data_IF_755019266959
#
_entry.id   IF_755019266959
#
_cell.length_a   1.000
_cell.length_b   1.000
_cell.length_c   1.000
_cell.angle_alpha   90.00
_cell.angle_beta   90.00
_cell.angle_gamma   90.00
#
_symmetry.space_group_name_H-M   'P 1'
#
loop_
_entity.id
_entity.type
_entity.pdbx_description
1 polymer ?
#
# COMPACT_ATOMS: atom_id res chain seq x y z
N UNK A 1 -17.65 -32.96 1.55
CA UNK A 1 -16.97 -31.91 0.55
C UNK A 1 -16.01 -30.74 0.94
N UNK A 2 -16.28 -31.18 2.69
CA UNK A 2 -14.58 -30.51 3.29
C UNK A 2 -13.58 -30.89 2.94
N UNK A 3 -12.83 -30.24 2.04
CA UNK A 3 -11.28 -30.19 1.86
C UNK A 3 -11.02 -30.21 0.49
N UNK A 4 -12.20 -29.35 -0.80
CA UNK A 4 -12.16 -29.35 -2.19
C UNK A 4 -11.83 -27.92 -2.34
N UNK A 5 -12.32 -26.95 -1.12
CA UNK A 5 -11.68 -25.53 -1.20
C UNK A 5 -10.71 -25.34 -1.44
N UNK A 6 -9.85 -25.72 -0.26
CA UNK A 6 -8.35 -25.63 -0.32
C UNK A 6 -7.70 -25.96 -1.50
N UNK A 7 -8.02 -27.77 -2.14
CA UNK A 7 -7.55 -27.87 -3.16
C UNK A 7 -7.55 -27.10 -4.41
N UNK A 8 -8.63 -26.39 -4.58
CA UNK A 8 -9.21 -25.68 -5.70
C UNK A 8 -8.06 -24.40 -5.28
N UNK A 9 -8.37 -23.50 -4.07
CA UNK A 9 -7.48 -22.66 -3.94
C UNK A 9 -5.97 -23.22 -4.21
N UNK A 10 -5.46 -24.11 -4.10
CA UNK A 10 -3.88 -24.44 -4.10
C UNK A 10 -3.70 -24.40 -5.86
N UNK A 11 -4.67 -25.17 -6.59
CA UNK A 11 -4.62 -24.85 -7.91
C UNK A 11 -4.86 -24.12 -8.68
N UNK A 12 -5.79 -23.13 -8.64
CA UNK A 12 -5.86 -21.60 -9.31
C UNK A 12 -4.55 -20.84 -8.70
N UNK A 13 -3.89 -21.25 -7.42
CA UNK A 13 -2.48 -20.04 -7.42
C UNK A 13 -1.27 -20.99 -7.88
N UNK A 14 -1.35 -22.06 -8.39
CA UNK A 14 -0.21 -22.40 -8.71
C UNK A 14 -0.51 -22.42 -10.19
N UNK A 15 -1.49 -21.68 -11.17
CA UNK A 15 -1.77 -21.44 -12.60
C UNK A 15 -1.93 -19.94 -12.23
N UNK A 16 -2.22 -19.13 -11.48
CA UNK A 16 -2.03 -17.73 -11.34
C UNK A 16 -0.57 -17.52 -11.40
N UNK A 17 0.31 -18.26 -10.70
CA UNK A 17 1.73 -17.92 -10.33
C UNK A 17 2.56 -17.93 -12.18
N UNK A 18 2.21 -18.53 -12.97
CA UNK A 18 2.74 -18.75 -14.01
C UNK A 18 2.65 -17.53 -15.35
N UNK A 19 1.60 -16.80 -14.80
CA UNK A 19 1.16 -15.45 -15.47
C UNK A 19 2.21 -14.67 -15.29
N UNK A 20 2.83 -14.26 -16.42
CA UNK A 20 4.00 -12.71 -16.19
C UNK A 20 3.45 -11.77 -15.97
N UNK A 21 2.63 -11.32 -15.62
CA UNK A 21 1.59 -9.92 -14.96
C UNK A 21 1.05 -10.48 -13.41
N UNK A 22 1.40 -11.51 -12.93
CA UNK A 22 0.81 -11.95 -11.62
C UNK A 22 1.88 -12.22 -10.63
N UNK A 23 2.01 -11.44 -9.30
CA UNK A 23 3.07 -12.08 -8.36
C UNK A 23 1.74 -12.41 -7.36
N UNK A 24 2.15 -13.93 -7.15
CA UNK A 24 1.26 -14.36 -6.23
C UNK A 24 1.53 -14.91 -5.07
N UNK A 25 1.13 -14.20 -3.92
CA UNK A 25 1.39 -14.79 -1.83
C UNK A 25 0.85 -16.07 -2.25
N UNK A 26 1.76 -16.74 -1.35
CA UNK A 26 1.30 -17.72 -0.78
C UNK A 26 0.29 -17.94 0.33
N UNK A 27 -0.53 -18.92 0.41
CA UNK A 27 -2.01 -19.16 1.02
C UNK A 27 -1.67 -19.48 2.39
N UNK A 28 -0.69 -19.91 2.51
CA UNK A 28 0.08 -20.85 3.90
C UNK A 28 0.68 -19.63 4.54
N UNK A 29 0.59 -18.82 4.26
CA UNK A 29 1.45 -17.00 4.69
C UNK A 29 0.40 -16.54 5.23
N UNK A 30 -0.64 -16.45 4.33
CA UNK A 30 -2.34 -15.67 4.85
C UNK A 30 -2.70 -16.33 5.45
N UNK A 31 -2.54 -18.17 6.19
CA UNK A 31 -3.32 -18.68 7.40
C UNK A 31 -2.33 -18.02 8.38
N UNK A 32 -0.99 -17.62 7.98
CA UNK A 32 -0.63 -17.30 9.63
C UNK A 32 -0.30 -15.70 10.13
N UNK A 33 -1.27 -15.11 8.94
CA UNK A 33 -1.41 -13.56 9.37
C UNK A 33 -2.87 -13.35 9.78
N UNK A 34 -3.61 -14.39 9.15
CA UNK A 34 -5.38 -14.14 9.96
C UNK A 34 -5.96 -14.85 10.70
N UNK A 35 -5.30 -15.96 11.54
CA UNK A 35 -5.33 -16.89 11.93
C UNK A 35 -6.70 -17.88 11.50
N UNK A 36 -6.90 -19.07 11.66
CA UNK A 36 -7.71 -19.92 11.19
C UNK A 36 -8.91 -20.28 11.34
N UNK A 37 -9.28 -18.81 12.08
CA UNK A 37 -10.86 -18.24 12.73
C UNK A 37 -11.53 -17.53 11.47
N UNK A 38 -9.93 -16.63 11.24
CA UNK A 38 -10.95 -15.90 10.33
C UNK A 38 -11.00 -16.80 8.85
N UNK A 39 -10.24 -17.26 8.47
CA UNK A 39 -9.76 -18.01 6.94
C UNK A 39 -11.22 -19.39 6.69
N UNK A 40 -11.65 -19.55 8.31
CA UNK A 40 -12.84 -20.65 8.17
C UNK A 40 -13.90 -20.31 7.57
N UNK A 41 -13.86 -19.09 7.61
CA UNK A 41 -15.33 -18.25 7.09
C UNK A 41 -15.38 -18.69 5.71
N UNK A 42 -14.79 -19.27 5.00
CA UNK A 42 -14.84 -19.70 3.66
C UNK A 42 -15.91 -18.86 2.75
N UNK A 43 -15.42 -17.85 1.74
CA UNK A 43 -16.40 -17.45 1.32
C UNK A 43 -17.09 -16.01 1.45
N UNK A 44 -17.21 -16.11 2.75
CA UNK A 44 -17.25 -14.47 3.22
C UNK A 44 -16.50 -12.84 3.48
N UNK A 45 -15.52 -13.06 3.00
CA UNK A 45 -14.40 -12.00 3.11
C UNK A 45 -15.04 -10.93 3.11
N UNK A 46 -15.34 -9.90 3.98
CA UNK A 46 -15.62 -8.26 3.41
C UNK A 46 -15.03 -7.88 2.75
N UNK A 47 -15.02 -6.60 1.86
CA UNK A 47 -14.30 -5.87 1.55
C UNK A 47 -13.21 -5.11 2.62
N UNK A 48 -13.70 -4.82 3.67
CA UNK A 48 -13.35 -4.67 5.20
C UNK A 48 -12.34 -5.51 5.77
N UNK A 49 -12.23 -6.97 5.87
CA UNK A 49 -11.09 -7.85 6.31
C UNK A 49 -10.24 -8.02 4.66
N UNK A 50 -10.93 -8.09 3.60
CA UNK A 50 -10.03 -7.80 1.95
C UNK A 50 -8.77 -6.74 2.34
N UNK A 51 -9.63 -5.41 2.60
CA UNK A 51 -8.21 -4.41 2.90
C UNK A 51 -7.57 -4.71 4.00
N UNK A 52 -7.48 -5.18 5.21
CA UNK A 52 -6.63 -5.32 6.58
C UNK A 52 -5.66 -6.44 5.75
N UNK A 53 -6.00 -7.54 4.76
CA UNK A 53 -5.24 -8.68 4.28
C UNK A 53 -3.87 -7.91 3.43
N UNK A 54 -4.77 -7.18 2.53
CA UNK A 54 -3.61 -6.04 2.21
C UNK A 54 -2.73 -5.37 2.76
N UNK A 55 -3.00 -4.72 3.69
CA UNK A 55 -2.40 -4.38 4.65
C UNK A 55 -1.33 -4.85 5.33
N UNK A 56 -1.46 -6.20 5.54
CA UNK A 56 -0.27 -7.12 6.20
C UNK A 56 0.21 -7.91 5.34
N UNK A 57 -0.23 -8.26 3.90
CA UNK A 57 0.36 -8.37 3.13
C UNK A 57 1.21 -8.16 1.67
N UNK A 58 0.85 -6.80 1.70
CA UNK A 58 0.94 -6.03 0.03
C UNK A 58 0.25 -6.22 -0.70
N UNK A 59 -0.35 -7.80 -0.73
CA UNK A 59 -1.68 -7.97 -1.90
C UNK A 59 -2.13 -6.73 -2.40
N UNK A 60 -2.25 -6.88 -3.52
CA UNK A 60 -3.23 -5.54 -4.05
C UNK A 60 -4.34 -6.07 -4.32
N UNK A 61 -4.32 -7.24 -4.50
CA UNK A 61 -5.70 -8.33 -4.85
C UNK A 61 -6.01 -9.62 -4.23
N UNK A 62 -7.39 -9.87 -3.49
CA UNK A 62 -7.49 -11.06 -3.04
C UNK A 62 -8.56 -11.71 -3.61
N UNK A 63 -7.95 -12.93 -3.84
CA UNK A 63 -9.02 -14.03 -4.70
C UNK A 63 -9.96 -15.33 -3.60
N UNK A 64 -11.07 -14.19 -3.39
CA UNK A 64 -12.08 -16.21 -2.27
C UNK A 64 -12.79 -16.22 -3.03
N UNK A 65 -13.35 -17.79 -2.62
CA UNK A 65 -14.43 -18.14 -3.47
C UNK A 65 -15.41 -19.46 -2.43
N UNK A 66 -16.03 -20.53 -3.76
CA UNK A 66 -16.63 -21.37 -2.80
C UNK A 66 -16.58 -22.77 -4.10
N UNK A 67 -16.59 -23.65 -3.23
CA UNK A 67 -16.95 -25.24 -4.47
C UNK A 67 -18.54 -25.57 -3.73
N UNK A 68 -19.12 -25.92 -4.34
CA UNK A 68 -20.54 -26.38 -4.19
C UNK A 68 -21.01 -27.07 -5.32
N UNK A 69 -21.79 -28.33 -4.78
CA UNK A 69 -22.94 -29.04 -5.88
C UNK A 69 -23.81 -28.23 -5.70
N UNK A 70 -24.74 -28.04 -7.30
CA UNK A 70 -26.52 -27.65 -7.52
C UNK A 70 -26.87 -28.72 -8.31
N UNK A 71 -27.42 -29.41 -8.50
CA UNK A 71 -28.03 -30.55 -9.14
C UNK A 71 -26.66 -31.68 -9.09
N UNK A 72 -26.56 -31.99 -10.71
CA UNK A 72 -25.38 -33.07 -11.11
C UNK A 72 -24.29 -32.05 -11.37
N UNK A 73 -24.12 -30.72 -11.28
CA UNK A 73 -22.97 -30.16 -11.74
C UNK A 73 -21.88 -29.05 -10.47
N UNK A 74 -20.71 -29.66 -10.78
CA UNK A 74 -19.95 -28.91 -9.72
C UNK A 74 -19.56 -27.65 -10.13
N UNK A 75 -19.80 -26.46 -9.06
CA UNK A 75 -19.82 -24.98 -9.25
C UNK A 75 -18.27 -24.33 -8.66
N UNK A 76 -18.06 -23.92 -8.77
CA UNK A 76 -16.61 -23.00 -8.01
C UNK A 76 -17.07 -21.49 -8.48
N UNK A 77 -17.47 -20.50 -7.60
CA UNK A 77 -17.81 -19.53 -7.82
C UNK A 77 -16.32 -18.41 -6.93
N UNK A 78 -15.53 -17.70 -7.78
CA UNK A 78 -14.69 -17.02 -7.35
C UNK A 78 -15.11 -14.95 -7.11
N UNK A 79 -14.82 -14.30 -5.61
CA UNK A 79 -14.45 -13.12 -5.82
C UNK A 79 -12.86 -12.73 -6.22
N UNK A 80 -12.86 -11.49 -6.94
CA UNK A 80 -11.72 -10.98 -6.92
C UNK A 80 -11.55 -9.26 -6.56
N UNK A 81 -11.04 -9.34 -5.53
CA UNK A 81 -11.42 -8.06 -4.44
C UNK A 81 -9.94 -7.29 -4.46
N UNK A 82 -10.16 -5.97 -5.00
CA UNK A 82 -8.78 -5.10 -4.68
C UNK A 82 -8.87 -4.32 -3.48
N UNK A 83 -8.34 -4.68 -2.56
CA UNK A 83 -7.56 -4.40 -0.90
C UNK A 83 -7.71 -3.12 -0.97
N UNK A 84 -7.41 -2.15 -1.63
CA UNK A 84 -7.47 -0.86 -1.54
C UNK A 84 -8.71 -0.13 -1.60
N UNK A 85 -9.02 -0.76 -2.87
CA UNK A 85 -10.17 -0.34 -3.82
C UNK A 85 -11.59 -0.37 -2.98
N UNK A 86 -11.65 -1.43 -2.53
CA UNK A 86 -12.89 -2.32 -2.21
C UNK A 86 -14.17 -2.63 -3.13
N UNK A 87 -13.23 -2.45 -4.62
CA UNK A 87 -13.95 -3.38 -5.63
C UNK A 87 -14.18 -4.56 -5.85
N UNK A 88 -14.93 -5.33 -6.45
CA UNK A 88 -15.65 -6.80 -6.35
C UNK A 88 -15.14 -7.11 -7.43
N UNK A 89 -15.26 -8.27 -8.68
CA UNK A 89 -15.49 -8.92 -9.32
C UNK A 89 -15.94 -10.07 -8.94
N UNK A 90 -16.60 -10.98 -10.00
CA UNK A 90 -17.15 -12.09 -9.85
C UNK A 90 -16.53 -12.87 -10.67
N UNK A 91 -15.93 -14.12 -10.98
CA UNK A 91 -15.96 -15.38 -11.75
C UNK A 91 -16.84 -17.00 -11.12
N UNK A 92 -17.02 -17.63 -12.39
CA UNK A 92 -18.04 -18.47 -12.10
C UNK A 92 -17.12 -19.23 -13.29
N UNK A 93 -16.93 -21.11 -12.73
CA UNK A 93 -17.04 -22.40 -13.76
C UNK A 93 -17.81 -23.21 -13.47
N UNK A 94 -18.30 -23.95 -13.77
CA UNK A 94 -19.48 -25.28 -13.84
C UNK A 94 -19.25 -26.52 -14.57
N UNK A 95 -19.37 -27.27 -14.15
CA UNK A 95 -19.42 -28.52 -14.50
C UNK A 95 -19.56 -29.81 -14.38
N UNK A 96 -20.01 -30.89 -15.28
CA UNK A 96 -20.57 -31.94 -14.53
C UNK A 96 -19.94 -33.08 -14.02
N UNK A 97 -19.88 -34.00 -13.16
CA UNK A 97 -18.99 -34.82 -12.08
C UNK A 97 -17.74 -35.44 -12.90
N UNK A 98 -17.95 -35.50 -14.35
CA UNK A 98 -17.50 -36.09 -15.68
C UNK A 98 -15.85 -34.95 -15.83
N UNK A 99 -16.04 -33.63 -15.41
CA UNK A 99 -14.92 -33.02 -16.10
C UNK A 99 -14.13 -32.85 -14.25
N UNK A 100 -13.35 -33.12 -14.50
CA UNK A 100 -11.99 -33.10 -13.49
C UNK A 100 -12.04 -31.63 -12.75
N UNK A 101 -11.47 -31.75 -11.32
CA UNK A 101 -11.71 -30.39 -10.51
C UNK A 101 -10.67 -29.47 -10.49
N UNK A 102 -9.46 -29.76 -11.91
CA UNK A 102 -8.18 -29.48 -12.19
C UNK A 102 -8.56 -28.79 -13.34
N UNK A 103 -9.14 -29.40 -14.56
CA UNK A 103 -9.83 -28.16 -15.28
C UNK A 103 -10.52 -27.50 -15.14
N UNK A 104 -11.63 -27.40 -13.97
CA UNK A 104 -12.09 -26.37 -13.91
C UNK A 104 -11.64 -25.36 -12.81
N UNK A 105 -10.42 -25.58 -12.44
CA UNK A 105 -10.11 -24.87 -11.18
C UNK A 105 -8.57 -24.06 -12.71
N UNK A 106 -8.19 -24.60 -13.22
CA UNK A 106 -7.25 -24.15 -14.67
C UNK A 106 -8.25 -23.24 -15.67
N UNK A 107 -9.65 -23.48 -15.82
CA UNK A 107 -10.77 -22.87 -16.48
C UNK A 107 -10.82 -21.40 -15.73
N UNK A 108 -11.27 -21.47 -14.41
CA UNK A 108 -11.37 -20.23 -13.36
C UNK A 108 -10.12 -19.50 -13.27
N UNK A 109 -8.87 -20.15 -13.38
CA UNK A 109 -7.47 -19.13 -13.09
C UNK A 109 -7.31 -17.64 -14.26
N UNK A 110 -7.73 -19.20 -15.88
CA UNK A 110 -7.37 -18.14 -17.04
C UNK A 110 -8.81 -16.90 -16.77
N UNK A 111 -9.86 -17.06 -16.43
CA UNK A 111 -11.15 -16.40 -16.41
C UNK A 111 -10.63 -15.11 -14.89
N UNK A 112 -10.05 -15.68 -14.10
CA UNK A 112 -9.40 -14.76 -12.89
C UNK A 112 -8.46 -13.42 -13.82
N UNK A 113 -7.43 -14.25 -14.34
CA UNK A 113 -5.97 -13.35 -14.49
C UNK A 113 -7.01 -12.76 -15.38
N UNK A 114 -7.70 -13.25 -16.91
CA UNK A 114 -8.78 -12.38 -17.60
C UNK A 114 -9.10 -10.99 -16.78
N UNK A 115 -9.61 -11.40 -16.13
CA UNK A 115 -10.23 -9.51 -14.92
C UNK A 115 -9.06 -8.84 -14.41
N UNK A 116 -8.15 -9.47 -14.14
CA UNK A 116 -7.29 -8.77 -13.77
C UNK A 116 -6.24 -8.22 -14.50
N UNK A 117 -5.94 -8.83 -16.29
CA UNK A 117 -5.63 -7.86 -16.66
C UNK A 117 -6.51 -6.69 -17.28
N UNK A 118 -7.63 -7.00 -17.23
CA UNK A 118 -8.75 -6.24 -17.81
C UNK A 118 -9.34 -4.73 -16.63
N UNK A 119 -9.04 -5.22 -15.96
CA UNK A 119 -9.97 -4.68 -14.53
C UNK A 119 -9.04 -4.05 -13.66
N UNK A 120 -7.40 -4.64 -14.21
CA UNK A 120 -6.38 -4.42 -12.72
C UNK A 120 -6.84 -2.72 -12.13
N UNK A 121 -6.48 -1.79 -13.48
CA UNK A 121 -6.95 -0.67 -13.18
C UNK A 121 -7.58 -0.02 -11.88
N UNK A 122 -8.56 -0.49 -11.90
CA UNK A 122 -9.90 -0.61 -11.03
C UNK A 122 -9.95 -0.81 -9.74
N UNK A 123 -9.11 -2.34 -9.81
CA UNK A 123 -8.69 -3.47 -9.11
C UNK A 123 -7.64 -2.80 -7.66
N UNK A 124 -6.47 -1.90 -8.43
CA UNK A 124 -5.58 -1.09 -7.54
C UNK A 124 -5.84 -0.35 -7.53
N UNK A 125 -5.86 0.64 -6.37
CA UNK A 125 -5.40 2.27 -6.30
C UNK A 125 -4.50 2.57 -7.38
N UNK A 126 -4.67 3.66 -7.66
CA UNK A 126 -3.56 4.60 -8.62
C UNK A 126 -2.61 4.70 -7.65
N UNK A 127 -1.44 4.03 -7.15
CA UNK A 127 -0.61 5.24 -7.04
C UNK A 127 0.03 6.35 -7.72
N UNK A 128 -0.01 7.50 -7.19
CA UNK A 128 0.62 8.34 -7.62
C UNK A 128 1.74 8.18 -8.02
N UNK A 129 2.48 8.80 -9.04
CA UNK A 129 3.95 8.88 -9.25
C UNK A 129 4.53 10.27 -8.48
N UNK A 130 5.90 10.12 -8.19
CA UNK A 130 6.49 10.84 -7.58
C UNK A 130 6.44 12.18 -8.57
N UNK A 131 6.67 12.24 -9.54
CA UNK A 131 6.50 12.92 -10.46
C UNK A 131 4.93 13.88 -10.55
N UNK A 132 4.06 12.99 -10.75
CA UNK A 132 3.05 13.05 -10.70
C UNK A 132 2.35 14.48 -9.83
N UNK A 133 2.49 13.71 -8.15
CA UNK A 133 2.97 14.32 -7.32
C UNK A 133 3.42 15.80 -7.23
N UNK A 134 4.41 15.87 -7.53
CA UNK A 134 5.06 16.84 -7.94
C UNK A 134 4.55 17.87 -9.01
N UNK A 135 4.06 17.51 -10.24
CA UNK A 135 3.61 17.86 -11.21
C UNK A 135 2.15 19.03 -10.04
N UNK A 136 1.33 17.76 -9.38
CA UNK A 136 -0.06 18.46 -8.81
C UNK A 136 0.23 19.84 -8.14
N UNK A 137 1.21 19.39 -7.13
CA UNK A 137 1.84 20.02 -5.91
C UNK A 137 2.12 21.88 -6.77
N UNK A 138 3.19 21.77 -7.70
CA UNK A 138 3.38 22.87 -8.81
C UNK A 138 2.24 23.42 -9.25
N UNK A 139 0.98 22.93 -9.76
CA UNK A 139 0.16 23.26 -10.31
C UNK A 139 -0.36 24.29 -9.25
N UNK A 140 -0.80 23.71 -8.34
CA UNK A 140 -2.23 24.18 -7.03
C UNK A 140 -0.43 25.23 -6.61
N UNK A 141 0.47 25.53 -6.70
CA UNK A 141 1.25 26.69 -6.11
C UNK A 141 1.70 27.95 -7.32
N UNK A 142 1.39 27.52 -8.59
CA UNK A 142 1.21 28.18 -9.33
C UNK A 142 1.12 29.88 -9.54
N UNK A 143 2.32 31.02 -9.39
CA UNK A 143 1.99 31.84 -9.03
C UNK A 143 2.17 32.87 -7.92
N UNK A 144 2.15 31.93 -7.09
CA UNK A 144 2.44 32.35 -5.51
C UNK A 144 3.69 32.74 -4.72
N UNK A 145 3.79 33.10 -4.02
CA UNK A 145 5.19 33.27 -3.53
C UNK A 145 5.13 32.56 -2.86
N UNK A 146 6.64 32.08 -2.50
CA UNK A 146 6.70 30.84 -1.91
C UNK A 146 8.33 31.14 -0.63
N UNK A 147 7.51 31.14 0.37
CA UNK A 147 8.49 30.99 1.02
C UNK A 147 9.81 30.47 1.75
N UNK A 148 10.86 30.69 2.01
CA UNK A 148 11.98 29.90 3.31
C UNK A 148 11.60 28.90 3.99
N UNK A 149 11.90 27.73 3.50
CA UNK A 149 11.77 26.49 4.38
C UNK A 149 12.94 26.44 5.11
N UNK A 150 12.84 25.56 6.69
CA UNK A 150 13.49 25.07 7.35
C UNK A 150 13.00 23.56 7.28
N UNK A 151 13.61 22.83 7.53
CA UNK A 151 12.88 21.25 8.01
C UNK A 151 13.16 20.68 8.47
N UNK A 152 12.94 19.90 10.29
CA UNK A 152 13.61 19.47 11.01
C UNK A 152 12.70 18.29 11.31
N UNK A 153 12.77 17.50 10.94
CA UNK A 153 12.57 15.73 12.08
C UNK A 153 13.10 14.69 11.98
N UNK A 154 12.87 14.84 13.62
CA UNK A 154 13.81 13.35 14.59
C UNK A 154 13.14 12.05 14.08
N UNK A 155 14.53 11.51 13.37
CA UNK A 155 13.68 9.65 12.99
C UNK A 155 14.28 8.97 13.70
N UNK A 156 13.09 7.99 14.42
CA UNK A 156 13.49 6.97 15.20
C UNK A 156 12.90 5.70 14.45
N UNK A 157 13.64 4.81 14.94
CA UNK A 157 13.10 2.68 14.39
C UNK A 157 13.20 2.54 15.44
N UNK A 158 11.88 1.67 16.11
CA UNK A 158 11.58 1.20 17.05
C UNK A 158 12.28 -0.42 16.80
N UNK A 159 13.74 -0.96 17.09
CA UNK A 159 14.59 -1.56 16.48
C UNK A 159 16.03 -0.58 16.33
N UNK A 160 16.88 -1.37 15.19
CA UNK A 160 17.84 -0.88 15.06
C UNK A 160 18.54 0.13 14.40
N UNK A 161 19.09 0.95 14.94
CA UNK A 161 19.05 2.74 15.10
C UNK A 161 19.43 2.50 13.15
N UNK A 162 18.70 3.65 12.70
CA UNK A 162 18.90 3.89 10.73
C UNK A 162 19.17 5.75 11.26
N UNK A 163 20.66 5.30 10.23
CA UNK A 163 21.50 6.05 10.11
C UNK A 163 21.08 7.82 9.04
N UNK A 164 19.91 7.61 8.41
CA UNK A 164 19.88 8.22 7.78
C UNK A 164 18.14 8.50 7.48
N UNK A 165 17.98 9.90 7.58
CA UNK A 165 16.90 10.65 7.93
C UNK A 165 16.15 10.29 6.72
N UNK A 166 15.07 9.13 6.55
CA UNK A 166 14.21 9.05 5.22
C UNK A 166 12.97 10.43 4.88
N UNK A 167 12.26 10.54 6.20
CA UNK A 167 11.27 11.18 6.07
C UNK A 167 11.46 12.86 5.72
N UNK A 168 12.68 13.26 6.29
CA UNK A 168 13.33 14.97 6.34
C UNK A 168 13.80 14.75 4.88
N UNK A 169 14.48 13.94 4.51
CA UNK A 169 14.88 14.36 2.73
C UNK A 169 14.10 14.14 1.70
N UNK A 170 13.21 13.36 2.14
CA UNK A 170 11.77 13.53 0.96
C UNK A 170 10.63 14.66 1.24
N UNK A 171 10.44 15.05 2.39
CA UNK A 171 10.46 16.51 2.57
C UNK A 171 11.19 17.50 1.94
N UNK A 172 12.07 17.81 2.20
CA UNK A 172 13.31 18.68 1.53
C UNK A 172 13.53 18.18 0.17
N UNK A 173 13.59 17.30 -0.61
CA UNK A 173 13.40 16.50 -1.78
C UNK A 173 11.92 17.46 -2.83
N UNK A 174 11.23 17.18 -2.12
CA UNK A 174 9.69 17.69 -2.44
C UNK A 174 9.73 18.48 -3.16
N UNK A 175 10.48 19.96 -1.46
CA UNK A 175 10.36 21.01 -1.53
C UNK A 175 11.07 22.18 -2.77
N UNK A 176 12.37 21.19 -2.87
CA UNK A 176 13.10 21.65 -3.47
C UNK A 176 12.51 21.66 -5.16
N UNK A 177 11.87 21.02 -5.30
CA UNK A 177 11.62 19.55 -6.99
C UNK A 177 10.53 21.02 -7.15
N UNK A 178 9.46 21.45 -5.77
CA UNK A 178 8.21 22.52 -5.95
C UNK A 178 9.01 24.00 -6.21
N UNK A 179 10.49 24.06 -6.19
CA UNK A 179 11.18 25.16 -6.42
C UNK A 179 10.86 26.28 -4.77
N UNK A 180 11.13 25.81 -3.76
CA UNK A 180 10.90 26.10 -2.51
C UNK A 180 12.60 26.30 -2.19
N UNK A 181 13.14 27.76 -1.33
CA UNK A 181 14.67 27.45 -0.77
C UNK A 181 14.30 26.68 0.57
N UNK A 182 14.99 26.04 0.50
CA UNK A 182 15.49 25.35 2.26
C UNK A 182 16.49 26.38 2.53
N UNK A 183 16.49 26.17 4.13
CA UNK A 183 17.52 26.84 5.35
C UNK A 183 17.71 25.79 5.92
N UNK A 184 19.01 25.95 6.50
CA UNK A 184 19.81 24.63 6.93
C UNK A 184 20.52 25.35 8.56
N UNK A 185 20.85 24.63 9.29
CA UNK A 185 21.64 25.56 10.05
C UNK A 185 23.51 26.52 10.09
N UNK A 186 23.46 25.82 8.81
CA UNK A 186 24.61 26.82 7.83
C UNK A 186 24.56 27.66 6.91
N UNK A 187 22.83 27.64 6.59
CA UNK A 187 22.47 28.38 5.76
C UNK A 187 22.66 30.16 6.22
N UNK A 188 22.60 31.18 5.32
CA UNK A 188 22.68 32.57 5.13
C UNK A 188 21.56 33.12 4.90
N UNK A 189 20.65 31.30 4.52
CA UNK A 189 19.11 32.41 4.18
C UNK A 189 17.95 32.59 5.61
N UNK A 190 17.30 33.26 5.85
CA UNK A 190 16.79 33.35 6.92
C UNK A 190 15.44 32.50 6.48
N UNK A 191 14.82 31.18 7.08
CA UNK A 191 13.62 31.05 7.03
C UNK A 191 12.59 31.57 7.91
N UNK A 192 11.46 31.60 6.78
CA UNK A 192 10.29 32.37 7.11
C UNK A 192 8.88 31.36 7.80
N UNK A 193 9.64 30.23 7.21
CA UNK A 193 8.33 28.99 7.61
C UNK A 193 9.31 27.45 8.51
N UNK A 194 8.87 26.80 9.38
CA UNK A 194 9.85 25.79 10.03
C UNK A 194 8.54 24.92 9.70
N UNK A 195 9.21 23.60 9.55
CA UNK A 195 7.76 22.43 9.15
C UNK A 195 9.47 21.45 10.54
N UNK A 196 8.56 21.14 11.27
CA UNK A 196 9.58 20.23 12.69
C UNK A 196 8.21 19.34 12.98
N UNK A 197 9.00 18.07 13.11
CA UNK A 197 7.86 16.92 13.87
C UNK A 197 8.96 15.58 14.18
N UNK A 198 8.26 14.86 14.39
CA UNK A 198 8.59 13.60 14.41
C UNK A 198 8.13 12.04 13.96
N UNK A 199 9.22 11.64 12.83
CA UNK A 199 8.79 10.36 12.41
C UNK A 199 9.18 9.25 13.21
N UNK A 200 8.40 8.26 13.13
CA UNK A 200 8.95 6.74 13.72
C UNK A 200 8.89 5.52 12.82
N UNK A 201 9.18 4.66 12.50
CA UNK A 201 9.02 3.03 11.65
C UNK A 201 8.95 2.03 12.88
N UNK A 202 8.25 0.54 12.98
CA UNK A 202 8.38 -0.26 12.87
C UNK A 202 8.63 -1.01 12.49
N UNK A 203 8.99 -2.26 12.63
CA UNK A 203 8.76 -3.52 11.83
C UNK A 203 7.31 -4.14 12.03
N UNK A 204 6.70 -4.39 11.43
CA UNK A 204 5.40 -5.21 11.01
C UNK A 204 5.36 -6.48 10.75
N UNK A 205 5.73 -7.16 9.74
CA UNK A 205 5.70 -8.52 9.78
C UNK A 205 6.96 -8.95 8.59
N UNK A 206 7.65 -10.25 8.40
CA UNK A 206 8.57 -11.16 7.83
C UNK A 206 7.57 -12.23 7.02
N UNK A 207 7.66 -12.06 5.74
CA UNK A 207 6.89 -13.17 5.21
C UNK A 207 8.25 -13.81 3.79
N UNK A 208 8.68 -14.94 4.27
CA UNK A 208 9.80 -15.35 3.26
C UNK A 208 10.63 -14.43 3.62
N UNK A 209 11.31 -14.07 2.49
CA UNK A 209 11.97 -12.93 2.12
C UNK A 209 11.76 -11.46 2.33
N UNK A 210 10.44 -11.23 2.29
CA UNK A 210 9.86 -9.66 2.51
C UNK A 210 9.61 -9.38 3.65
N UNK A 211 9.71 -8.17 3.86
CA UNK A 211 9.97 -7.47 5.25
C UNK A 211 9.00 -6.59 5.17
N UNK A 212 7.42 -6.33 6.23
CA UNK A 212 6.71 -5.15 6.00
C UNK A 212 7.72 -3.74 7.42
N UNK A 213 7.57 -2.83 7.35
CA UNK A 213 7.11 -1.97 8.69
C UNK A 213 6.46 -0.73 8.45
N UNK A 214 6.15 -0.25 9.42
CA UNK A 214 4.60 0.65 9.12
C UNK A 214 5.62 1.90 9.79
N UNK A 215 5.23 2.99 9.42
CA UNK A 215 6.07 4.22 9.57
C UNK A 215 3.89 4.96 9.95
N UNK A 216 4.98 5.85 10.87
CA UNK A 216 4.34 7.47 11.36
C UNK A 216 4.66 8.54 11.03
N UNK A 217 4.69 9.64 10.54
CA UNK A 217 5.10 10.73 10.34
C UNK A 217 4.05 12.28 10.55
N UNK A 218 4.60 12.55 11.91
CA UNK A 218 3.88 14.25 12.64
C UNK A 218 4.46 15.05 11.92
N UNK A 219 3.85 16.11 11.39
CA UNK A 219 4.41 17.35 11.82
C UNK A 219 3.91 18.89 11.65
N UNK A 220 4.61 19.32 12.05
CA UNK A 220 3.79 20.64 12.65
C UNK A 220 4.60 22.03 11.47
N UNK A 221 3.89 22.64 11.43
CA UNK A 221 4.20 23.81 10.09
C UNK A 221 4.13 25.36 11.35
N UNK A 222 5.05 26.11 11.23
CA UNK A 222 4.94 27.31 12.24
C UNK A 222 5.79 28.59 11.31
N UNK A 223 5.21 29.24 11.45
CA UNK A 223 5.49 31.18 10.80
C UNK A 223 6.55 31.08 12.13
N UNK A 224 7.76 31.72 11.52
CA UNK A 224 8.87 32.16 12.28
C UNK A 224 8.79 33.39 13.26
N UNK A 225 8.30 34.70 12.35
CA UNK A 225 7.77 35.96 12.34
C UNK A 225 7.47 36.02 13.66
N UNK A 226 6.02 35.25 13.51
CA UNK A 226 4.85 35.70 14.65
C UNK A 226 4.91 34.10 15.76
N UNK A 227 5.52 32.73 15.47
CA UNK A 227 5.64 31.84 16.11
C UNK A 227 4.11 30.90 16.52
N UNK A 228 3.25 31.28 14.91
CA UNK A 228 2.16 30.54 15.39
C UNK A 228 2.66 29.47 14.45
N UNK A 229 2.02 28.35 15.03
CA UNK A 229 1.18 26.99 13.89
C UNK A 229 0.45 27.01 13.61
N UNK A 230 0.86 27.21 11.99
CA UNK A 230 -0.04 27.37 10.76
C UNK A 230 -0.78 26.63 10.62
N UNK A 231 0.25 24.73 10.42
CA UNK A 231 -0.95 23.58 10.88
C UNK A 231 -0.05 22.25 11.06
N UNK A 232 -0.97 21.40 11.34
CA UNK A 232 -0.49 20.40 11.75
C UNK A 232 -1.26 19.18 11.07
N UNK A 233 -0.09 18.38 10.99
CA UNK A 233 -0.61 17.25 9.77
C UNK A 233 0.11 15.89 10.41
N UNK A 234 -0.51 14.45 9.84
CA UNK A 234 0.18 13.44 10.21
C UNK A 234 -0.37 12.60 9.29
N UNK A 235 0.51 11.39 8.95
CA UNK A 235 0.26 10.31 8.35
C UNK A 235 0.96 8.97 8.50
N UNK A 236 0.05 8.20 8.38
CA UNK A 236 0.95 6.45 8.44
C UNK A 236 0.71 5.70 7.17
N UNK A 237 2.19 5.09 7.21
CA UNK A 237 2.21 3.88 5.49
C UNK A 237 2.87 2.75 5.84
N UNK A 238 2.65 2.11 4.91
CA UNK A 238 3.72 0.73 4.97
C UNK A 238 4.44 0.53 4.18
N UNK A 239 5.73 -0.22 4.25
CA UNK A 239 6.70 -0.35 3.07
C UNK A 239 7.04 -1.94 3.24
N UNK A 240 7.08 -2.15 2.11
CA UNK A 240 7.48 -3.90 2.10
C UNK A 240 9.17 -3.86 0.86
N UNK A 241 9.89 -4.60 1.78
CA UNK A 241 11.31 -4.72 1.14
C UNK A 241 12.12 -5.88 1.92
N UNK A 242 12.85 -6.26 1.10
CA UNK A 242 13.96 -7.48 1.03
C UNK A 242 14.64 -7.38 2.29
N UNK A 243 14.81 -5.80 2.84
CA UNK A 243 15.45 -5.64 4.19
C UNK A 243 14.40 -4.87 5.40
N UNK A 244 14.48 -4.71 6.15
CA UNK A 244 13.81 -4.12 7.60
C UNK A 244 14.28 -2.77 7.28
N UNK A 245 15.48 -2.50 6.96
CA UNK A 245 16.19 -0.97 7.01
C UNK A 245 15.40 -0.28 5.47
N UNK A 246 15.17 -1.15 4.61
CA UNK A 246 14.69 -0.53 3.10
C UNK A 246 13.06 -0.53 3.42
N UNK A 247 12.21 -1.44 4.11
CA UNK A 247 10.72 -1.51 4.18
C UNK A 247 10.87 -0.15 4.76
N UNK A 248 11.53 -0.09 6.15
CA UNK A 248 11.06 0.76 6.91
C UNK A 248 11.27 2.23 6.31
N UNK A 249 12.44 2.78 5.50
CA UNK A 249 12.79 3.85 4.50
C UNK A 249 11.69 4.26 3.55
N UNK A 250 11.06 2.97 3.06
CA UNK A 250 10.60 2.97 2.32
C UNK A 250 8.94 3.86 2.49
N UNK A 251 8.49 3.12 3.77
CA UNK A 251 7.18 3.34 4.53
C UNK A 251 7.08 5.01 5.12
N UNK A 252 8.46 5.26 5.57
CA UNK A 252 8.73 6.89 6.07
C UNK A 252 8.74 7.84 5.04
N UNK A 253 8.98 7.37 3.83
CA UNK A 253 9.64 8.11 2.49
C UNK A 253 7.77 8.08 1.85
N UNK A 254 7.01 7.28 2.15
CA UNK A 254 6.02 7.07 1.38
C UNK A 254 5.00 8.39 1.96
N UNK A 255 4.71 7.87 3.62
CA UNK A 255 4.51 8.99 4.91
C UNK A 255 4.49 10.36 4.64
N UNK A 256 5.82 10.47 4.08
CA UNK A 256 6.29 11.89 4.10
C UNK A 256 5.99 12.41 3.04
N UNK A 257 5.86 11.81 1.84
CA UNK A 257 5.32 12.08 0.25
C UNK A 257 4.10 13.14 0.31
N UNK A 258 2.97 11.63 1.23
CA UNK A 258 1.69 11.98 1.84
C UNK A 258 0.98 13.51 2.14
N UNK A 259 1.97 13.29 3.29
CA UNK A 259 1.69 14.61 3.92
C UNK A 259 2.37 15.88 3.20
N UNK A 260 3.15 15.82 2.23
CA UNK A 260 4.42 17.00 1.47
C UNK A 260 3.02 17.50 0.73
N UNK A 261 2.50 16.28 0.11
CA UNK A 261 0.73 16.72 -1.28
C UNK A 261 -0.29 17.67 -0.40
N UNK A 262 -0.28 17.40 1.07
CA UNK A 262 -1.26 18.11 1.71
C UNK A 262 -1.21 19.24 1.90
N UNK A 263 0.48 19.69 2.53
CA UNK A 263 0.89 20.65 3.55
C UNK A 263 2.02 21.70 2.31
N UNK A 264 2.21 21.28 1.56
CA UNK A 264 3.44 22.25 0.28
C UNK A 264 1.92 23.53 -0.21
N UNK A 265 1.01 22.90 -0.83
CA UNK A 265 0.10 24.12 -1.13
C UNK A 265 -0.32 24.62 -0.18
N UNK A 266 -0.45 24.71 1.22
CA UNK A 266 -0.68 25.71 2.23
C UNK A 266 0.54 26.75 2.59
N UNK A 267 1.64 26.31 2.47
CA UNK A 267 2.96 27.73 2.36
C UNK A 267 2.61 27.95 1.59
N UNK A 268 2.41 28.06 0.20
CA UNK A 268 2.82 29.19 -0.82
C UNK A 268 1.53 30.22 -0.82
N UNK A 269 1.83 31.82 -0.38
CA UNK A 269 0.88 32.94 -0.14
C UNK A 269 0.86 33.39 -1.29
#
# INVERSE_FOLDING_TARGET
>A
MSGLGPKVATLVNADLSVEPQIITVERAELEKVLGEQELGLSGTVSPASAAKVGQLTGAKVLVTGRVFKAEAQTIIVAKIIGTETSRVYGEMVQGPPTVSIVDLSSNLAAKIAGVIASKGDTLVAKTETHEERIAKIKQAIAGKKLPVISVKVSEHHYGPHIIDPAAETELSLTLQQCGFKLADGGSTLKPDVEISGDAFSAFGMQKGNLISCKSRVELKVREIATGNILLTDRQTSVGVDVTEQTAAKTALQNAAGEVAERIIPRLAK
#
